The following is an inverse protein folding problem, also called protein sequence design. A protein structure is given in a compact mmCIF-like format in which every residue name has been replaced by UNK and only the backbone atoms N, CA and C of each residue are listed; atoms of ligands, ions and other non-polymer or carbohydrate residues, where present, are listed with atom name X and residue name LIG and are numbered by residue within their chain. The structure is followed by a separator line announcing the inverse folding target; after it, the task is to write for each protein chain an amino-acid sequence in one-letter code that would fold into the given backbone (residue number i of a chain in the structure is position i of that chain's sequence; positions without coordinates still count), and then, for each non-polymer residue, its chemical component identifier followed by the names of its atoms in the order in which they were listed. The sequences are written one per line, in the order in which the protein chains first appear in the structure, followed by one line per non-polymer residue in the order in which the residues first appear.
data_IF_544424700573
#
_entry.id   IF_544424700573
#
_cell.length_a   1.000
_cell.length_b   1.000
_cell.length_c   1.000
_cell.angle_alpha   90.00
_cell.angle_beta   90.00
_cell.angle_gamma   90.00
#
_symmetry.space_group_name_H-M   'P 1'
#
loop_
_entity.id
_entity.type
_entity.pdbx_description
1 polymer ?
#
# COMPACT_ATOMS: atom_id res chain seq x y z
N UNK A 1 14.28 -9.60 15.10
CA UNK A 1 12.35 -9.80 14.70
C UNK A 1 12.51 -8.99 15.69
N UNK A 2 11.68 -7.81 14.81
CA UNK A 2 10.98 -6.81 15.91
C UNK A 2 9.81 -7.66 16.12
N UNK A 3 9.55 -7.85 17.21
CA UNK A 3 8.07 -8.04 18.01
C UNK A 3 7.06 -6.37 17.90
N UNK A 4 7.38 -6.46 17.14
CA UNK A 4 6.61 -4.58 17.25
C UNK A 4 5.47 -4.64 17.44
N UNK A 5 4.66 -4.29 18.07
CA UNK A 5 3.12 -3.81 17.99
C UNK A 5 3.21 -2.39 16.41
N UNK A 6 1.99 -2.32 15.74
CA UNK A 6 1.85 -1.43 15.18
C UNK A 6 0.68 -0.42 14.43
N UNK A 7 0.51 0.26 14.02
CA UNK A 7 -0.60 0.79 13.93
C UNK A 7 -0.98 1.23 12.38
N UNK A 8 -1.86 1.42 11.56
CA UNK A 8 -2.25 1.56 10.46
C UNK A 8 -3.29 3.12 10.61
N UNK A 9 -2.36 4.26 10.53
CA UNK A 9 -3.20 5.11 11.21
C UNK A 9 -3.02 6.25 10.08
N UNK A 10 -4.34 6.66 9.20
CA UNK A 10 -4.37 7.39 8.41
C UNK A 10 -5.19 9.02 8.97
N UNK A 11 -5.44 9.56 7.58
CA UNK A 11 -6.42 10.83 7.92
C UNK A 11 -8.02 10.44 8.52
N UNK A 12 -8.63 9.53 7.76
CA UNK A 12 -10.41 8.75 8.28
C UNK A 12 -9.87 7.66 8.98
N UNK A 13 -8.99 7.03 9.22
CA UNK A 13 -9.04 5.79 9.76
C UNK A 13 -8.03 5.31 11.35
N UNK A 14 -7.87 4.43 11.70
CA UNK A 14 -6.68 4.52 12.55
C UNK A 14 -7.16 2.95 13.27
N UNK A 15 -6.58 2.34 13.36
CA UNK A 15 -6.26 0.56 13.81
C UNK A 15 -6.14 0.59 15.37
N UNK A 16 -5.96 1.77 15.71
CA UNK A 16 -5.40 1.31 17.07
C UNK A 16 -4.17 0.77 16.60
N UNK A 17 -3.98 -0.12 18.19
CA UNK A 17 -2.19 -0.60 18.10
C UNK A 17 -2.44 -2.62 17.87
N UNK A 18 -2.03 -2.62 16.35
CA UNK A 18 -2.05 -4.10 16.61
C UNK A 18 -1.31 -5.02 16.65
N UNK A 19 -1.48 -6.10 17.79
CA UNK A 19 -0.39 -7.32 17.84
C UNK A 19 -0.49 -8.31 16.73
N UNK A 20 0.73 -9.46 17.05
CA UNK A 20 0.98 -10.15 15.91
C UNK A 20 -0.09 -11.65 15.56
N UNK A 21 -0.57 -11.38 14.61
CA UNK A 21 -1.86 -11.97 13.87
C UNK A 21 -3.00 -11.13 14.09
N UNK A 22 -2.96 -9.90 14.34
CA UNK A 22 -4.39 -9.05 14.66
C UNK A 22 -4.55 -8.86 12.87
N UNK A 23 -5.84 -8.55 12.55
CA UNK A 23 -6.13 -7.64 11.73
C UNK A 23 -7.16 -6.42 11.78
N UNK A 24 -6.79 -5.15 10.81
CA UNK A 24 -7.85 -4.20 10.84
C UNK A 24 -8.36 -4.53 9.41
N UNK A 25 -9.66 -4.25 9.07
CA UNK A 25 -9.99 -3.74 8.36
C UNK A 25 -10.94 -2.49 7.77
N UNK A 26 -10.90 -1.82 6.86
CA UNK A 26 -11.14 -0.29 6.72
C UNK A 26 -11.85 -0.42 4.94
N UNK A 27 -13.03 0.25 4.75
CA UNK A 27 -13.64 0.47 2.94
C UNK A 27 -13.45 1.57 3.25
N UNK A 28 -12.55 1.89 1.90
CA UNK A 28 -12.92 3.00 1.15
C UNK A 28 -14.46 3.26 0.36
N UNK A 29 -15.43 4.56 1.03
CA UNK A 29 -16.45 4.48 -0.01
C UNK A 29 -16.42 5.67 -1.05
N UNK A 30 -14.97 6.37 -1.06
CA UNK A 30 -14.75 7.25 -2.19
C UNK A 30 -13.10 7.33 -2.87
N UNK A 31 -13.24 7.80 -4.67
CA UNK A 31 -11.72 7.68 -4.71
C UNK A 31 -10.90 8.62 -4.30
N UNK A 32 -9.61 8.24 -4.18
CA UNK A 32 -8.49 9.54 -3.71
C UNK A 32 -7.37 8.92 -3.23
N UNK A 33 -6.58 9.42 -3.04
CA UNK A 33 -5.33 8.99 -2.44
C UNK A 33 -5.16 9.34 -0.75
N UNK A 34 -4.92 8.36 -0.29
CA UNK A 34 -4.72 8.72 1.13
C UNK A 34 -3.40 7.93 2.24
N UNK A 35 -3.13 8.88 2.69
CA UNK A 35 -1.36 8.56 3.24
C UNK A 35 -1.67 7.66 4.70
N UNK A 36 -1.03 6.91 4.85
CA UNK A 36 -1.02 6.13 6.37
C UNK A 36 0.51 6.04 6.77
N UNK A 37 0.48 5.90 8.24
CA UNK A 37 2.07 5.50 8.67
C UNK A 37 1.58 4.61 10.06
N UNK A 38 2.86 4.35 10.56
CA UNK A 38 2.32 3.35 12.19
C UNK A 38 2.97 4.43 13.15
N UNK A 39 1.84 5.23 13.93
CA UNK A 39 2.18 6.06 15.12
C UNK A 39 4.05 5.45 16.01
N UNK A 40 3.64 4.44 16.25
CA UNK A 40 4.90 3.79 16.78
C UNK A 40 6.56 3.82 16.52
N UNK A 41 6.03 3.34 15.08
CA UNK A 41 7.59 3.44 14.26
C UNK A 41 7.89 4.57 12.69
N UNK A 42 8.29 6.00 13.19
CA UNK A 42 7.52 6.78 12.49
C UNK A 42 8.38 6.45 10.63
N UNK A 43 8.89 5.18 10.24
CA UNK A 43 9.71 5.33 9.60
C UNK A 43 8.77 4.36 8.68
N UNK A 44 7.44 3.84 8.95
CA UNK A 44 6.68 2.90 8.28
C UNK A 44 5.69 4.15 7.74
N UNK A 45 5.80 4.43 6.35
CA UNK A 45 4.58 4.96 5.65
C UNK A 45 4.03 4.79 4.56
N UNK A 46 3.37 4.98 4.17
CA UNK A 46 2.61 4.12 2.83
C UNK A 46 2.04 5.53 2.36
N UNK A 47 1.16 4.32 0.82
CA UNK A 47 -0.19 5.63 0.14
C UNK A 47 -1.13 4.57 -0.34
N UNK A 48 -2.28 4.74 -0.03
CA UNK A 48 -3.46 4.08 -0.54
C UNK A 48 -3.96 4.93 -1.36
N UNK A 49 -4.29 4.53 -2.81
CA UNK A 49 -4.61 5.37 -4.31
C UNK A 49 -6.24 4.21 -4.42
N UNK A 50 -7.08 5.30 -3.76
CA UNK A 50 -8.63 4.33 -4.57
C UNK A 50 -9.13 5.11 -5.96
N UNK A 51 -9.28 3.82 -6.86
CA UNK A 51 -9.63 4.75 -8.26
C UNK A 51 -10.92 3.77 -8.50
N UNK A 52 -11.66 4.47 -9.76
CA UNK A 52 -12.99 3.63 -10.08
C UNK A 52 -11.94 2.74 -10.90
N UNK A 53 -13.12 1.76 -10.83
CA UNK A 53 -12.59 0.49 -11.92
C UNK A 53 -12.21 0.84 -13.04
N UNK A 54 -12.73 1.31 -13.80
CA UNK A 54 -11.86 2.30 -15.14
C UNK A 54 -10.60 2.53 -15.26
N UNK A 55 -10.35 3.20 -13.61
CA UNK A 55 -8.57 3.20 -14.15
C UNK A 55 -7.30 2.53 -13.58
N UNK A 56 -7.78 1.60 -12.86
CA UNK A 56 -7.15 0.80 -11.90
C UNK A 56 -6.02 -0.52 -13.77
N UNK A 57 -6.69 -0.55 -15.28
CA UNK A 57 -6.55 -1.17 -15.71
C UNK A 57 -5.23 -0.67 -16.83
N UNK A 58 -4.81 0.17 -16.37
CA UNK A 58 -3.75 0.70 -17.24
C UNK A 58 -2.02 0.79 -16.56
N UNK A 59 -2.07 -0.08 -15.67
CA UNK A 59 -0.38 -0.55 -15.35
C UNK A 59 -0.21 -1.79 -16.10
N UNK A 60 -0.35 -1.75 -17.22
CA UNK A 60 0.51 -2.50 -18.06
C UNK A 60 1.99 -2.43 -17.80
N UNK A 61 2.52 -4.19 -17.14
CA UNK A 61 3.74 -3.58 -17.00
C UNK A 61 4.47 -3.84 -18.40
N UNK A 62 4.70 -2.48 -18.90
CA UNK A 62 5.79 -2.48 -19.82
C UNK A 62 7.24 -3.11 -19.26
N UNK A 63 7.42 -4.62 -19.38
CA UNK A 63 8.60 -5.10 -19.21
C UNK A 63 9.12 -5.72 -20.46
N UNK A 64 9.23 -5.21 -21.86
CA UNK A 64 9.60 -5.21 -22.76
C UNK A 64 10.80 -5.78 -22.99
N UNK A 65 10.84 -7.29 -22.10
CA UNK A 65 12.26 -8.15 -22.29
C UNK A 65 12.29 -8.09 -23.96
N UNK A 66 13.04 -7.21 -24.52
CA UNK A 66 13.40 -7.60 -25.91
C UNK A 66 14.98 -7.56 -25.65
N UNK A 67 15.25 -8.52 -24.87
CA UNK A 67 17.07 -8.85 -25.52
C UNK A 67 17.02 -9.75 -26.49
N UNK A 68 17.03 -8.91 -27.56
CA UNK A 68 17.25 -9.33 -28.50
C UNK A 68 19.28 -9.59 -29.00
N UNK A 69 19.23 -10.81 -28.44
CA UNK A 69 20.82 -10.88 -28.40
C UNK A 69 21.49 -10.56 -30.07
N UNK A 70 22.24 -9.64 -29.50
CA UNK A 70 23.48 -9.17 -30.56
C UNK A 70 24.83 -10.44 -30.24
N UNK A 71 24.73 -11.28 -31.06
CA UNK A 71 25.55 -12.12 -31.87
C UNK A 71 26.12 -11.88 -33.27
N UNK A 72 27.29 -11.23 -33.23
CA UNK A 72 28.01 -11.48 -34.43
C UNK A 72 29.23 -10.80 -33.87
#
# INVERSE_FOLDING_TARGET
MDPADHTVTGSIFDSDVLEEGDTYEFTFTETGTFEYYCSLHPEMEGTIIVTDEETAGNMTDDNNDNDDDMDS
#
